data_IF_451935680419
#
_entry.id   IF_451935680419
#
_cell.length_a   1.000
_cell.length_b   1.000
_cell.length_c   1.000
_cell.angle_alpha   90.00
_cell.angle_beta   90.00
_cell.angle_gamma   90.00
#
_symmetry.space_group_name_H-M   'P 1'
#
loop_
_entity.id
_entity.type
_entity.pdbx_description
1 polymer ?
#
# COMPACT_ATOMS: atom_id res chain seq x y z
N UNK A 1 -16.85 -40.68 6.91
CA UNK A 1 -16.25 -40.38 5.63
C UNK A 1 -15.56 -39.50 5.58
N UNK A 2 -14.27 -38.49 5.34
CA UNK A 2 -13.85 -37.82 5.39
C UNK A 2 -13.71 -37.09 3.66
N UNK A 3 -14.50 -35.55 3.60
CA UNK A 3 -14.97 -35.29 2.32
C UNK A 3 -13.90 -34.90 1.31
N UNK A 4 -13.49 -34.66 0.03
CA UNK A 4 -12.23 -33.72 -0.72
C UNK A 4 -12.54 -32.40 0.22
N UNK A 5 -13.92 -31.94 -0.24
CA UNK A 5 -13.88 -30.59 -0.03
C UNK A 5 -13.94 -30.31 1.39
N UNK A 6 -13.58 -31.23 2.54
CA UNK A 6 -13.36 -30.84 3.66
C UNK A 6 -11.73 -30.63 4.09
N UNK A 7 -11.13 -31.74 3.73
CA UNK A 7 -9.76 -31.57 3.00
C UNK A 7 -8.84 -30.34 2.68
N UNK A 8 -9.34 -29.77 1.26
CA UNK A 8 -9.00 -29.01 0.45
C UNK A 8 -9.40 -27.79 1.68
N UNK A 9 -10.24 -27.86 2.24
CA UNK A 9 -11.04 -26.52 3.11
C UNK A 9 -9.65 -26.09 3.88
N UNK A 10 -9.85 -27.19 5.05
CA UNK A 10 -8.78 -26.74 5.93
C UNK A 10 -7.23 -26.65 5.43
N UNK A 11 -6.80 -27.15 4.10
CA UNK A 11 -5.57 -26.63 3.91
C UNK A 11 -5.48 -25.22 3.52
N UNK A 12 -6.44 -24.73 2.87
CA UNK A 12 -7.49 -23.37 2.42
C UNK A 12 -7.52 -22.38 3.72
N UNK A 13 -8.05 -22.81 5.03
CA UNK A 13 -8.04 -22.34 6.23
C UNK A 13 -6.66 -22.49 6.44
N UNK A 14 -5.62 -23.01 6.81
CA UNK A 14 -4.41 -22.86 6.79
C UNK A 14 -3.38 -21.99 6.07
N UNK A 15 -3.55 -21.76 4.81
CA UNK A 15 -2.60 -21.08 4.03
C UNK A 15 -3.49 -19.59 3.69
N UNK A 16 -4.49 -19.32 4.23
CA UNK A 16 -5.26 -17.94 4.98
C UNK A 16 -5.31 -17.37 5.48
N UNK A 17 -4.78 -18.47 7.06
CA UNK A 17 -4.45 -18.00 8.69
C UNK A 17 -3.04 -17.22 8.18
N UNK A 18 -2.26 -18.19 7.40
CA UNK A 18 -0.41 -17.75 7.45
C UNK A 18 -0.99 -15.95 6.40
N UNK A 19 -1.30 -16.01 5.47
CA UNK A 19 -1.51 -14.98 4.56
C UNK A 19 -1.94 -13.73 5.11
N UNK A 20 -3.09 -14.03 6.06
CA UNK A 20 -3.53 -12.75 7.58
C UNK A 20 -2.77 -12.39 8.11
N UNK A 21 -1.46 -13.41 8.36
CA UNK A 21 -0.63 -13.28 9.62
C UNK A 21 0.35 -12.39 8.71
N UNK A 22 0.75 -12.15 7.46
CA UNK A 22 1.79 -11.24 6.73
C UNK A 22 1.79 -9.98 7.27
N UNK A 23 0.96 -8.53 7.98
CA UNK A 23 1.19 -8.02 8.43
C UNK A 23 1.81 -7.94 9.79
N UNK A 24 1.75 -9.17 10.52
CA UNK A 24 1.78 -8.87 11.81
C UNK A 24 3.35 -8.33 12.34
N UNK A 25 4.12 -8.74 11.29
CA UNK A 25 5.91 -8.15 11.14
C UNK A 25 5.70 -6.39 11.05
N UNK A 26 4.62 -5.94 9.89
CA UNK A 26 4.58 -4.49 10.03
C UNK A 26 3.91 -4.20 11.18
N UNK A 27 3.23 -4.36 11.98
CA UNK A 27 2.82 -3.94 12.79
C UNK A 27 2.87 -4.15 13.88
N UNK A 28 4.10 -4.67 13.99
CA UNK A 28 4.76 -5.15 15.60
C UNK A 28 6.09 -3.51 15.14
N UNK A 29 6.63 -3.37 13.98
CA UNK A 29 7.36 -2.01 14.03
C UNK A 29 6.30 -1.09 13.89
N UNK A 30 5.00 -1.09 13.73
CA UNK A 30 4.53 0.37 14.10
C UNK A 30 4.26 0.74 15.39
N UNK A 31 3.69 -0.46 16.30
CA UNK A 31 3.89 -0.43 17.71
C UNK A 31 5.09 0.01 18.11
N UNK A 32 6.39 -0.45 18.09
CA UNK A 32 7.42 -0.23 18.50
C UNK A 32 7.96 1.16 18.11
N UNK A 33 7.61 2.02 16.97
CA UNK A 33 8.20 3.01 16.70
C UNK A 33 6.51 4.36 16.99
N UNK A 34 5.45 3.52 17.26
CA UNK A 34 4.50 4.72 18.36
C UNK A 34 4.06 5.55 16.74
N UNK A 35 3.96 4.87 15.85
CA UNK A 35 4.16 5.73 14.55
C UNK A 35 3.66 5.18 13.07
N UNK A 36 2.55 5.08 12.95
CA UNK A 36 2.12 4.58 11.19
C UNK A 36 2.79 5.07 10.25
N UNK A 37 4.13 5.78 10.12
CA UNK A 37 4.32 6.34 9.24
C UNK A 37 3.74 7.01 8.25
N UNK A 38 4.12 6.23 6.97
CA UNK A 38 3.30 6.35 5.59
C UNK A 38 2.01 5.07 5.30
N UNK A 39 1.97 4.50 6.21
CA UNK A 39 1.07 3.20 6.03
C UNK A 39 -0.25 3.35 5.73
N UNK A 40 -0.87 3.43 4.97
CA UNK A 40 -2.38 3.55 4.23
C UNK A 40 -3.12 2.29 5.20
N UNK A 41 -3.91 2.86 6.19
CA UNK A 41 -5.06 1.89 6.75
C UNK A 41 -6.30 1.41 5.92
N UNK A 42 -6.61 2.02 4.45
CA UNK A 42 -7.69 1.40 3.17
C UNK A 42 -7.68 -0.13 3.57
N UNK A 43 -6.63 -0.90 3.21
CA UNK A 43 -6.23 -1.83 2.90
C UNK A 43 -6.69 -3.21 4.16
N UNK A 44 -6.18 -2.75 5.34
CA UNK A 44 -7.46 -3.54 6.44
C UNK A 44 -8.75 -2.94 6.35
N UNK A 45 -9.15 -1.98 6.48
CA UNK A 45 -10.20 -1.29 6.05
C UNK A 45 -11.44 -2.49 5.30
N UNK A 46 -10.86 -2.52 4.12
CA UNK A 46 -11.52 -2.55 2.97
C UNK A 46 -11.63 -4.35 3.24
N UNK A 47 -10.38 -5.00 3.75
CA UNK A 47 -10.24 -6.35 3.95
C UNK A 47 -10.89 -6.73 5.31
N UNK A 48 -11.26 -6.10 5.89
CA UNK A 48 -12.04 -6.14 7.55
C UNK A 48 -13.58 -6.22 6.61
N UNK A 49 -14.14 -5.64 6.26
CA UNK A 49 -15.66 -5.62 5.41
C UNK A 49 -15.64 -6.61 4.84
N UNK A 50 -14.52 -7.15 4.11
CA UNK A 50 -14.89 -8.39 3.12
C UNK A 50 -15.21 -9.69 4.03
N UNK A 51 -13.82 -9.90 5.18
CA UNK A 51 -13.62 -11.20 5.99
C UNK A 51 -14.97 -10.80 6.53
N UNK A 52 -15.89 -9.67 7.07
CA UNK A 52 -16.88 -9.92 8.21
C UNK A 52 -17.98 -10.17 6.98
N UNK A 53 -18.09 -10.30 5.56
CA UNK A 53 -19.32 -10.02 5.03
C UNK A 53 -19.03 -12.17 4.55
N UNK A 54 -18.04 -12.25 4.12
CA UNK A 54 -17.82 -13.24 4.10
C UNK A 54 -17.72 -14.37 5.10
N UNK A 55 -17.99 -13.98 6.58
CA UNK A 55 -18.17 -14.85 7.66
C UNK A 55 -19.82 -14.72 7.84
N UNK A 56 -20.16 -13.91 7.04
CA UNK A 56 -21.79 -13.87 7.21
C UNK A 56 -22.52 -14.73 6.00
N UNK A 57 -21.87 -14.39 5.12
CA UNK A 57 -22.29 -15.70 3.73
C UNK A 57 -22.10 -17.15 4.26
N UNK A 58 -20.70 -17.28 5.01
CA UNK A 58 -20.93 -18.93 5.52
C UNK A 58 -21.98 -19.23 6.63
N UNK A 59 -21.81 -18.37 7.35
CA UNK A 59 -23.04 -18.65 8.60
C UNK A 59 -25.17 -19.02 7.95
N UNK A 60 -24.92 -18.29 6.45
CA UNK A 60 -25.73 -18.05 5.88
C UNK A 60 -26.25 -19.87 5.31
N UNK A 61 -25.01 -19.98 4.90
CA UNK A 61 -24.65 -21.12 3.53
C UNK A 61 -24.58 -22.82 4.84
N UNK A 62 -25.71 -23.53 4.10
CA UNK A 62 -25.36 -24.71 4.78
C UNK A 62 -24.36 -25.25 4.43
N UNK A 63 -23.64 -25.99 5.35
CA UNK A 63 -22.26 -26.25 5.55
C UNK A 63 -20.94 -25.15 5.26
N UNK A 64 -21.15 -24.23 5.66
CA UNK A 64 -20.30 -23.26 5.01
C UNK A 64 -19.59 -22.95 6.36
N UNK A 65 -18.94 -24.05 6.83
CA UNK A 65 -18.37 -23.54 8.16
C UNK A 65 -16.99 -23.15 7.83
N UNK A 66 -16.31 -23.77 6.87
CA UNK A 66 -15.06 -23.94 6.37
C UNK A 66 -14.38 -22.51 5.56
N UNK A 67 -15.95 -22.06 5.51
CA UNK A 67 -15.69 -20.14 4.97
C UNK A 67 -15.91 -19.80 6.42
N UNK A 68 -16.54 -19.61 6.90
CA UNK A 68 -17.11 -19.17 8.59
C UNK A 68 -15.66 -18.68 8.93
N UNK A 69 -15.06 -19.86 9.03
CA UNK A 69 -13.81 -20.16 10.24
C UNK A 69 -13.00 -19.45 9.56
N UNK A 70 -11.88 -19.61 8.65
CA UNK A 70 -11.53 -18.63 7.59
C UNK A 70 -11.64 -17.05 7.55
N UNK A 71 -12.86 -17.26 7.30
CA UNK A 71 -13.04 -15.29 7.21
C UNK A 71 -13.46 -15.19 8.42
N UNK A 72 -13.96 -15.18 9.65
CA UNK A 72 -13.83 -15.08 10.96
C UNK A 72 -12.58 -14.65 11.28
N UNK A 73 -11.26 -15.47 11.34
CA UNK A 73 -10.23 -15.31 11.72
C UNK A 73 -9.79 -14.34 11.21
N UNK A 74 -9.75 -14.36 9.52
CA UNK A 74 -9.47 -13.06 9.50
C UNK A 74 -9.85 -11.70 9.46
N UNK A 75 -10.91 -11.63 9.84
CA UNK A 75 -12.02 -10.13 10.44
C UNK A 75 -11.23 -10.11 11.34
N UNK A 76 -11.05 -10.97 12.68
CA UNK A 76 -10.22 -11.28 13.76
C UNK A 76 -8.92 -10.48 13.53
N UNK A 77 -8.20 -11.00 12.85
CA UNK A 77 -6.78 -10.29 12.05
C UNK A 77 -6.95 -8.86 11.86
N UNK A 78 -7.70 -8.73 10.97
CA UNK A 78 -7.93 -6.96 10.66
C UNK A 78 -8.34 -6.13 11.62
N UNK A 79 -9.52 -6.41 12.36
CA UNK A 79 -9.65 -6.03 13.34
C UNK A 79 -8.69 -5.61 14.45
N UNK A 80 -8.15 -6.63 14.48
CA UNK A 80 -6.68 -5.77 15.50
C UNK A 80 -5.29 -4.78 14.89
N UNK A 81 -5.97 -5.18 13.58
CA UNK A 81 -4.46 -4.05 12.28
C UNK A 81 -5.72 -2.98 12.21
N UNK A 82 -6.72 -3.16 12.64
CA UNK A 82 -7.62 -1.41 11.95
C UNK A 82 -7.19 -0.91 13.33
N UNK A 83 -7.89 -1.54 14.62
CA UNK A 83 -7.45 -1.19 15.78
C UNK A 83 -5.68 -0.65 16.35
N UNK A 84 -4.65 -0.83 16.05
CA UNK A 84 -3.68 -0.65 16.47
C UNK A 84 -3.28 0.43 15.35
N UNK A 85 -3.65 0.19 14.14
CA UNK A 85 -3.94 1.80 13.35
C UNK A 85 -4.66 2.70 13.82
N UNK A 86 -5.53 2.79 14.46
CA UNK A 86 -6.47 4.14 15.21
C UNK A 86 -5.61 4.53 16.02
N UNK A 87 -4.65 3.77 17.26
CA UNK A 87 -4.48 3.85 18.09
C UNK A 87 -2.85 5.16 17.46
N UNK A 88 -2.07 4.19 16.54
CA UNK A 88 -0.70 4.92 16.56
C UNK A 88 -0.95 5.55 15.60
N UNK A 89 -1.97 5.92 14.53
CA UNK A 89 -1.86 6.94 13.27
C UNK A 89 -1.96 8.44 13.36
N UNK A 90 -1.49 9.16 13.23
CA UNK A 90 -1.64 10.94 13.18
C UNK A 90 -3.21 11.53 13.09
N UNK A 91 -3.71 12.09 13.88
CA UNK A 91 -5.05 12.93 14.08
C UNK A 91 -5.45 12.85 12.66
N UNK A 92 -4.87 13.34 11.63
CA UNK A 92 -5.72 13.74 10.29
C UNK A 92 -6.14 12.14 9.82
N UNK A 93 -5.20 11.38 9.66
CA UNK A 93 -5.45 10.39 9.20
C UNK A 93 -6.44 8.86 10.19
N UNK A 94 -5.94 9.06 11.67
CA UNK A 94 -7.07 8.67 12.49
C UNK A 94 -8.64 9.18 12.22
N UNK A 95 -8.94 10.51 12.28
CA UNK A 95 -10.38 10.36 12.04
C UNK A 95 -10.74 10.00 10.26
N UNK A 96 -10.25 10.88 9.41
CA UNK A 96 -10.73 10.33 8.36
C UNK A 96 -11.04 8.54 8.33
N UNK A 97 -9.48 7.41 9.14
CA UNK A 97 -10.24 5.86 8.93
C UNK A 97 -10.68 5.63 10.23
N UNK A 98 -10.99 6.21 11.10
CA UNK A 98 -12.46 5.42 12.12
C UNK A 98 -13.80 6.49 11.49
N UNK A 99 -13.87 7.48 10.54
CA UNK A 99 -15.41 7.30 9.93
C UNK A 99 -15.29 6.72 8.91
N UNK A 100 -14.06 6.19 7.91
CA UNK A 100 -14.21 4.86 7.31
C UNK A 100 -15.40 3.67 8.08
N UNK A 101 -14.24 3.30 9.14
CA UNK A 101 -14.57 2.48 9.70
C UNK A 101 -16.19 2.66 10.37
N UNK A 102 -16.95 3.66 10.67
CA UNK A 102 -17.54 3.44 11.37
C UNK A 102 -19.12 3.21 10.00
N UNK A 103 -18.79 4.23 9.09
CA UNK A 103 -19.32 3.96 7.72
C UNK A 103 -19.46 2.52 7.32
N UNK A 104 -18.22 2.43 6.55
CA UNK A 104 -18.56 0.80 5.84
C UNK A 104 -18.43 -0.67 6.57
N UNK A 105 -17.65 -0.66 8.05
CA UNK A 105 -17.64 -1.81 9.03
C UNK A 105 -19.00 -2.30 9.92
N UNK A 106 -19.24 -0.70 10.69
CA UNK A 106 -20.65 -1.10 11.76
C UNK A 106 -21.69 -0.70 10.61
N UNK A 107 -21.68 0.64 9.61
CA UNK A 107 -23.37 0.96 9.10
C UNK A 107 -23.62 0.19 8.23
N UNK A 108 -22.23 -0.09 6.90
CA UNK A 108 -22.76 -1.11 5.84
C UNK A 108 -22.95 -1.64 5.76
N UNK A 109 -22.33 -2.79 6.73
CA UNK A 109 -22.14 -4.22 7.74
C UNK A 109 -23.82 -4.41 8.27
N UNK A 110 -23.78 -3.70 9.02
CA UNK A 110 -24.90 -3.67 9.98
C UNK A 110 -26.11 -3.98 9.19
N UNK A 111 -26.12 -2.56 8.02
CA UNK A 111 -27.33 -2.35 7.58
C UNK A 111 -27.68 -3.82 6.57
N UNK A 112 -26.69 -4.66 5.70
CA UNK A 112 -26.73 -5.77 4.65
C UNK A 112 -26.98 -6.86 5.70
N UNK A 113 -26.72 -6.28 6.90
CA UNK A 113 -27.23 -7.98 8.02
C UNK A 113 -28.36 -7.91 8.11
N UNK A 114 -28.96 -6.53 8.58
CA UNK A 114 -30.34 -6.40 9.18
C UNK A 114 -31.04 -6.75 7.50
N UNK A 115 -31.39 -5.78 6.76
CA UNK A 115 -31.86 -6.33 5.38
C UNK A 115 -31.91 -7.96 5.19
N UNK A 116 -31.21 -8.24 5.09
CA UNK A 116 -30.69 -10.05 4.79
C UNK A 116 -31.54 -10.53 5.81
N UNK A 117 -31.36 -10.51 7.25
CA UNK A 117 -32.57 -10.98 8.44
C UNK A 117 -33.60 -10.91 8.22
N UNK A 118 -34.24 -9.49 7.75
CA UNK A 118 -35.54 -9.34 8.62
C UNK A 118 -36.39 -8.75 7.02
N UNK A 119 -35.58 -8.80 5.84
CA UNK A 119 -36.60 -8.15 4.68
C UNK A 119 -36.96 -9.43 3.77
N UNK A 120 -35.60 -10.86 3.56
CA UNK A 120 -35.41 -11.23 2.67
C UNK A 120 -35.58 -12.35 3.38
N UNK A 121 -35.84 -13.86 2.48
CA UNK A 121 -36.14 -15.31 3.16
C UNK A 121 -35.42 -16.24 2.00
N UNK A 122 -35.19 -17.31 2.62
CA UNK A 122 -35.21 -18.59 1.75
C UNK A 122 -33.38 -18.27 0.98
N UNK A 123 -33.64 -18.75 -0.46
CA UNK A 123 -32.50 -19.00 -1.25
C UNK A 123 -31.66 -17.42 -1.09
N UNK A 124 -32.76 -16.46 -1.14
CA UNK A 124 -32.74 -14.87 -1.69
C UNK A 124 -31.61 -14.32 -0.61
N UNK A 125 -31.40 -14.52 0.15
CA UNK A 125 -30.36 -14.22 1.41
C UNK A 125 -28.91 -14.30 1.03
N UNK A 126 -28.80 -15.65 0.72
CA UNK A 126 -27.71 -16.69 0.22
C UNK A 126 -27.06 -15.80 -1.49
N UNK A 127 -28.04 -15.58 -2.21
CA UNK A 127 -27.52 -15.03 -3.00
C UNK A 127 -26.99 -13.81 -3.50
N UNK A 128 -28.01 -12.51 -2.54
CA UNK A 128 -27.76 -11.36 -2.28
C UNK A 128 -26.28 -11.18 -1.42
N UNK A 129 -26.05 -12.14 -0.39
CA UNK A 129 -24.77 -12.01 0.37
C UNK A 129 -23.53 -12.27 -0.61
N UNK A 130 -24.06 -13.97 -1.53
CA UNK A 130 -22.92 -13.85 -2.07
C UNK A 130 -22.29 -12.79 -3.29
N UNK A 131 -23.53 -12.51 -3.32
CA UNK A 131 -23.07 -11.20 -4.90
C UNK A 131 -22.46 -10.34 -4.79
N UNK A 132 -22.66 -9.75 -2.87
CA UNK A 132 -22.23 -8.31 -2.66
C UNK A 132 -20.56 -9.17 -2.50
N UNK A 133 -20.40 -10.54 -1.67
CA UNK A 133 -18.78 -10.68 -1.36
C UNK A 133 -18.20 -10.59 -2.67
N UNK A 134 -18.98 -11.41 -3.63
CA UNK A 134 -18.30 -11.48 -4.71
C UNK A 134 -17.81 -10.34 -5.57
N UNK A 135 -18.54 -9.44 -5.76
CA UNK A 135 -18.22 -8.13 -6.07
C UNK A 135 -17.45 -7.29 -4.92
N UNK A 136 -17.52 -7.71 -3.80
CA UNK A 136 -16.36 -6.44 -3.23
C UNK A 136 -14.78 -7.34 -3.22
N UNK A 137 -14.78 -8.30 -3.49
CA UNK A 137 -13.62 -9.30 -3.52
C UNK A 137 -13.18 -9.00 -5.01
N UNK A 138 -13.99 -8.88 -6.30
CA UNK A 138 -13.81 -8.47 -7.75
C UNK A 138 -12.59 -7.11 -7.58
N UNK A 139 -13.52 -6.39 -6.44
CA UNK A 139 -13.39 -4.82 -6.80
C UNK A 139 -11.86 -4.94 -5.81
N UNK A 140 -11.99 -5.64 -4.87
CA UNK A 140 -10.15 -5.49 -4.26
C UNK A 140 -9.56 -5.50 -4.71
N UNK A 141 -9.68 -6.80 -6.01
CA UNK A 141 -8.57 -6.83 -7.03
C UNK A 141 -7.98 -5.93 -8.16
N UNK A 142 -8.17 -4.30 -7.86
CA UNK A 142 -7.81 -3.41 -8.50
C UNK A 142 -6.49 -2.62 -7.61
N UNK A 143 -6.29 -3.26 -6.13
CA UNK A 143 -5.26 -3.41 -5.79
C UNK A 143 -3.54 -3.50 -6.54
N UNK A 144 -4.09 -5.19 -6.31
CA UNK A 144 -2.88 -5.95 -7.21
C UNK A 144 -2.93 -5.76 -8.45
N UNK A 145 -3.46 -5.39 -9.65
CA UNK A 145 -3.53 -4.33 -10.59
C UNK A 145 -2.87 -2.96 -10.36
N UNK A 146 -3.40 -2.57 -10.12
CA UNK A 146 -2.41 -0.96 -9.50
C UNK A 146 -0.88 -1.43 -9.29
N UNK A 147 -0.32 -2.33 -8.55
CA UNK A 147 1.10 -2.49 -8.09
C UNK A 147 1.19 -3.40 -9.55
N UNK A 148 0.77 -4.77 -10.39
CA UNK A 148 1.33 -4.77 -12.10
C UNK A 148 1.74 -3.56 -12.57
N UNK A 149 0.61 -2.87 -13.13
CA UNK A 149 0.99 -1.92 -13.35
C UNK A 149 2.22 -0.78 -13.29
N UNK A 150 2.40 -0.71 -11.71
CA UNK A 150 3.70 -0.24 -11.65
C UNK A 150 4.56 -0.66 -11.81
N UNK A 151 4.56 -2.34 -11.38
CA UNK A 151 5.74 -3.17 -11.92
C UNK A 151 6.56 -2.70 -13.44
N UNK A 152 5.26 -2.72 -14.06
CA UNK A 152 5.68 -2.89 -15.77
C UNK A 152 6.12 -1.36 -16.15
N UNK A 153 5.81 -0.57 -15.68
CA UNK A 153 6.17 0.97 -15.62
C UNK A 153 7.52 1.19 -15.04
N UNK A 154 7.48 0.85 -13.89
CA UNK A 154 9.11 0.64 -13.14
C UNK A 154 10.00 -0.07 -13.28
N UNK A 155 9.77 -0.84 -13.93
CA UNK A 155 10.70 -2.47 -14.53
C UNK A 155 11.23 -2.89 -13.25
N UNK A 156 11.00 -2.77 -12.08
CA UNK A 156 11.38 -3.10 -10.64
C UNK A 156 10.24 -4.21 -9.70
N UNK A 157 10.13 -4.88 -9.42
CA UNK A 157 9.85 -5.81 -8.56
C UNK A 157 9.55 -4.96 -7.20
N UNK A 158 9.85 -3.89 -6.56
CA UNK A 158 10.06 -3.88 -4.89
C UNK A 158 8.86 -3.60 -4.62
N UNK A 159 7.62 -3.12 -5.08
CA UNK A 159 6.21 -3.45 -4.35
C UNK A 159 5.61 -4.46 -4.15
N UNK A 160 6.27 -5.36 -4.94
CA UNK A 160 5.53 -7.34 -5.27
C UNK A 160 6.71 -8.03 -4.92
N UNK A 161 6.33 -8.25 -3.50
CA UNK A 161 7.27 -9.44 -2.77
C UNK A 161 6.36 -10.82 -2.97
N UNK A 162 7.70 -11.60 -3.95
CA UNK A 162 7.08 -12.97 -4.31
C UNK A 162 6.64 -13.65 -3.25
N UNK A 163 7.07 -13.95 -2.07
CA UNK A 163 6.49 -14.79 -1.60
C UNK A 163 4.91 -14.46 -1.20
N UNK A 164 4.81 -13.51 -0.74
CA UNK A 164 3.38 -12.68 -0.84
C UNK A 164 2.10 -13.13 -2.21
N UNK A 165 3.22 -12.94 -3.44
CA UNK A 165 2.52 -12.88 -4.66
C UNK A 165 1.69 -14.51 -4.72
N UNK A 166 2.72 -15.50 -4.14
CA UNK A 166 3.00 -16.85 -4.58
C UNK A 166 1.81 -17.68 -3.30
N UNK A 167 1.84 -16.63 -2.14
CA UNK A 167 0.59 -17.43 -1.62
C UNK A 167 -0.61 -16.81 -1.56
N UNK A 168 -0.81 -15.88 -1.91
CA UNK A 168 -2.00 -15.15 -2.69
C UNK A 168 -2.51 -15.69 -3.73
N UNK A 169 -1.48 -16.51 -5.02
CA UNK A 169 -1.62 -17.29 -5.61
C UNK A 169 -2.29 -18.95 -5.07
N UNK A 170 -1.70 -19.32 -3.92
CA UNK A 170 -2.03 -20.44 -3.63
C UNK A 170 -3.19 -20.45 -2.86
N UNK A 171 -3.64 -19.65 -2.37
CA UNK A 171 -4.87 -19.19 -1.65
C UNK A 171 -5.93 -19.37 -2.38
N UNK A 172 -5.92 -18.19 -3.26
CA UNK A 172 -6.31 -18.24 -4.70
C UNK A 172 -7.21 -19.74 -5.17
N UNK A 173 -6.04 -20.26 -5.47
CA UNK A 173 -5.96 -21.25 -5.77
C UNK A 173 -6.81 -22.68 -5.22
N UNK A 174 -6.49 -22.73 -4.00
CA UNK A 174 -7.22 -24.06 -3.37
C UNK A 174 -8.82 -23.37 -3.00
N UNK A 175 -8.94 -22.03 -2.54
CA UNK A 175 -10.25 -21.76 -2.65
C UNK A 175 -10.91 -21.55 -3.37
N UNK A 176 -10.88 -21.74 -5.10
CA UNK A 176 -11.37 -22.13 -6.44
C UNK A 176 -11.72 -23.55 -6.22
N UNK A 177 -10.38 -24.08 -6.29
CA UNK A 177 -10.84 -25.63 -6.05
C UNK A 177 -11.95 -26.45 -4.90
N UNK A 178 -12.17 -25.78 -3.99
CA UNK A 178 -13.12 -25.34 -3.23
C UNK A 178 -14.48 -25.39 -3.42
N UNK A 179 -14.14 -24.04 -4.04
CA UNK A 179 -15.50 -24.03 -4.72
C UNK A 179 -15.83 -24.61 -5.81
N UNK A 180 -15.16 -25.24 -6.43
CA UNK A 180 -15.90 -26.41 -7.77
C UNK A 180 -16.08 -27.75 -6.75
N UNK A 181 -15.56 -28.19 -5.74
CA UNK A 181 -16.13 -29.48 -5.18
C UNK A 181 -17.69 -29.09 -4.32
N UNK A 182 -17.64 -27.52 -3.72
CA UNK A 182 -18.98 -27.72 -2.89
C UNK A 182 -19.72 -26.74 -4.42
N UNK A 183 -19.69 -27.01 -5.29
CA UNK A 183 -20.77 -26.53 -6.71
C UNK A 183 -20.90 -24.87 -6.35
N UNK A 184 -20.02 -23.86 -5.64
CA UNK A 184 -20.44 -22.73 -5.35
C UNK A 184 -19.71 -21.65 -6.08
N UNK A 185 -20.86 -20.75 -6.99
CA UNK A 185 -20.05 -20.20 -7.75
C UNK A 185 -19.80 -19.00 -7.10
N UNK A 186 -20.55 -18.31 -6.30
CA UNK A 186 -20.49 -16.38 -5.46
C UNK A 186 -18.84 -17.11 -5.07
N UNK A 187 -18.07 -18.30 -4.33
CA UNK A 187 -16.67 -18.08 -3.65
C UNK A 187 -15.89 -18.58 -5.09
N UNK A 188 -16.12 -18.84 -6.28
CA UNK A 188 -15.50 -19.48 -7.22
C UNK A 188 -15.15 -18.65 -7.94
N UNK A 189 -15.99 -18.10 -8.62
CA UNK A 189 -15.86 -16.62 -9.40
C UNK A 189 -14.53 -15.74 -9.00
N UNK A 190 -14.82 -15.05 -7.75
CA UNK A 190 -13.86 -14.44 -7.54
C UNK A 190 -12.23 -14.89 -6.98
N UNK A 191 -12.50 -15.88 -6.60
CA UNK A 191 -11.13 -17.12 -6.35
C UNK A 191 -10.67 -17.50 -7.37
N UNK A 192 -11.37 -17.48 -8.54
CA UNK A 192 -10.66 -17.61 -10.06
C UNK A 192 -10.14 -16.61 -10.83
N UNK A 193 -10.56 -15.48 -10.57
CA UNK A 193 -10.01 -14.78 -10.65
C UNK A 193 -9.17 -14.01 -10.34
N UNK A 194 -8.89 -13.72 -8.91
CA UNK A 194 -7.60 -14.21 -8.21
C UNK A 194 -6.31 -15.09 -8.88
N UNK A 195 -7.06 -16.38 -9.19
CA UNK A 195 -6.01 -16.96 -9.62
C UNK A 195 -5.08 -16.75 -10.41
N UNK A 196 -6.07 -16.77 -11.88
CA UNK A 196 -5.46 -15.59 -12.81
C UNK A 196 -4.35 -14.35 -12.50
N UNK A 197 -5.35 -13.37 -11.63
CA UNK A 197 -4.45 -12.28 -11.49
C UNK A 197 -2.78 -12.74 -10.68
N UNK A 198 -2.69 -13.84 -9.53
CA UNK A 198 -1.81 -14.28 -8.85
C UNK A 198 -1.06 -15.04 -10.10
N UNK A 199 -1.12 -15.88 -11.24
CA UNK A 199 -0.54 -16.19 -12.03
C UNK A 199 0.26 -14.90 -12.95
N UNK A 200 -0.27 -13.69 -13.62
CA UNK A 200 0.07 -12.91 -13.97
C UNK A 200 1.15 -12.20 -12.99
N UNK A 201 0.94 -12.12 -11.78
CA UNK A 201 1.69 -11.45 -10.59
C UNK A 201 3.08 -12.36 -10.67
N UNK A 202 2.99 -13.59 -10.80
CA UNK A 202 3.79 -14.37 -10.73
C UNK A 202 4.68 -14.20 -11.82
N UNK A 203 4.14 -14.33 -13.43
CA UNK A 203 4.87 -14.63 -14.07
C UNK A 203 5.92 -12.95 -14.60
N UNK A 204 5.38 -12.00 -14.13
CA UNK A 204 5.41 -10.54 -14.18
C UNK A 204 6.98 -10.67 -13.46
N UNK A 205 6.77 -11.28 -12.05
CA UNK A 205 7.83 -11.40 -11.17
C UNK A 205 8.88 -11.81 -11.87
N UNK A 206 8.99 -13.16 -12.27
CA UNK A 206 10.05 -13.94 -12.70
C UNK A 206 10.74 -13.13 -14.02
N UNK A 207 9.96 -11.76 -15.10
CA UNK A 207 10.21 -11.41 -15.93
C UNK A 207 11.13 -10.29 -15.26
N UNK A 208 10.95 -9.53 -14.41
CA UNK A 208 11.32 -8.00 -13.85
C UNK A 208 12.17 -8.50 -12.99
N UNK A 209 12.07 -9.37 -12.50
CA UNK A 209 13.30 -9.91 -11.51
C UNK A 209 14.54 -9.59 -12.29
N UNK A 210 14.67 -10.70 -13.11
CA UNK A 210 15.77 -11.14 -14.19
C UNK A 210 16.27 -9.73 -14.69
N UNK A 211 15.34 -9.23 -15.12
CA UNK A 211 15.82 -7.73 -16.06
C UNK A 211 16.50 -6.49 -14.88
N UNK A 212 16.03 -6.41 -13.45
CA UNK A 212 16.68 -5.79 -12.16
C UNK A 212 17.54 -6.18 -12.24
N UNK A 213 17.87 -6.98 -12.04
CA UNK A 213 19.37 -7.71 -11.72
C UNK A 213 20.46 -7.71 -12.82
N UNK A 214 20.10 -7.65 -13.84
CA UNK A 214 20.90 -7.30 -15.07
C UNK A 214 21.12 -5.74 -15.37
N UNK A 215 20.51 -5.16 -15.29
CA UNK A 215 20.76 -3.65 -14.96
C UNK A 215 21.71 -3.28 -13.97
N UNK A 216 20.72 -3.57 -12.54
CA UNK A 216 21.90 -3.05 -11.62
C UNK A 216 23.16 -3.93 -11.64
N UNK A 217 23.47 -4.97 -12.23
CA UNK A 217 24.85 -5.28 -12.33
C UNK A 217 25.50 -4.69 -13.71
N UNK A 218 25.29 -4.48 -14.45
CA UNK A 218 25.51 -3.59 -15.69
C UNK A 218 26.17 -2.26 -15.02
N UNK A 219 24.89 -1.27 -14.10
CA UNK A 219 25.23 -0.25 -13.48
C UNK A 219 26.49 0.12 -12.52
N UNK A 220 26.72 -1.64 -11.60
CA UNK A 220 27.97 -1.73 -10.79
C UNK A 220 28.86 -1.81 -11.56
N UNK A 221 28.77 -2.90 -13.05
CA UNK A 221 30.30 -2.92 -13.94
C UNK A 221 30.89 -1.29 -14.21
N UNK A 222 30.17 -0.42 -14.61
CA UNK A 222 30.23 1.07 -15.40
C UNK A 222 30.80 1.57 -13.86
N UNK A 223 30.03 1.71 -12.82
CA UNK A 223 30.08 2.46 -11.64
C UNK A 223 31.67 1.80 -11.27
N UNK A 224 32.06 1.30 -11.23
CA UNK A 224 33.29 0.45 -10.81
C UNK A 224 34.45 0.45 -11.77
N UNK A 225 34.43 0.57 -13.40
CA UNK A 225 35.08 0.73 -14.28
C UNK A 225 35.52 2.65 -14.51
N UNK A 226 34.26 3.33 -14.43
CA UNK A 226 34.91 4.68 -14.51
C UNK A 226 35.45 5.23 -12.89
N UNK A 227 35.36 4.42 -11.95
CA UNK A 227 36.11 5.06 -10.66
C UNK A 227 37.16 4.30 -10.82
N UNK A 228 37.48 3.31 -11.53
CA UNK A 228 39.19 2.90 -11.34
C UNK A 228 40.20 3.47 -12.68
N UNK A 229 38.96 4.07 -14.20
CA UNK A 229 39.32 5.32 -14.91
C UNK A 229 40.37 6.43 -14.08
N UNK A 230 39.27 6.88 -13.36
CA UNK A 230 39.37 8.38 -12.33
C UNK A 230 40.56 7.90 -11.45
N UNK A 231 40.61 6.68 -10.71
CA UNK A 231 41.92 6.83 -9.67
C UNK A 231 42.96 6.60 -10.70
N UNK A 232 43.19 6.19 -12.38
CA UNK A 232 44.42 6.00 -13.80
C UNK A 232 44.61 7.63 -13.36
N UNK A 233 43.96 8.16 -14.01
CA UNK A 233 44.00 9.38 -14.48
C UNK A 233 44.65 10.10 -13.70
N UNK A 234 43.97 10.85 -12.17
CA UNK A 234 44.26 11.04 -11.13
C UNK A 234 46.01 10.62 -10.72
N UNK A 235 46.08 9.60 -11.02
CA UNK A 235 47.86 8.79 -10.59
C UNK A 235 48.73 8.85 -11.75
N UNK A 236 48.60 9.26 -12.96
CA UNK A 236 49.21 9.68 -13.86
C UNK A 236 49.32 11.26 -14.03
N UNK A 237 48.35 11.85 -13.20
CA UNK A 237 48.43 13.44 -13.13
C UNK A 237 49.37 14.42 -12.23
N UNK A 238 49.80 12.78 -11.14
CA UNK A 238 50.58 12.99 -10.21
C UNK A 238 52.18 12.51 -9.89
N UNK A 239 52.19 11.42 -11.30
CA UNK A 239 53.42 11.38 -11.51
C UNK A 239 54.70 11.88 -12.43
N UNK A 240 54.51 13.16 -12.71
CA UNK A 240 55.67 13.83 -13.07
C UNK A 240 56.37 14.83 -12.26
N UNK A 241 57.21 14.49 -11.53
CA UNK A 241 58.48 14.60 -10.95
C UNK A 241 59.71 13.65 -10.57
N UNK A 242 60.18 12.90 -11.08
CA UNK A 242 61.00 12.00 -10.60
C UNK A 242 62.73 13.24 -10.23
N UNK A 243 62.96 13.57 -9.35
CA UNK A 243 64.43 13.60 -9.23
C UNK A 243 64.66 13.12 -8.48
N UNK A 244 66.03 12.37 -8.29
CA UNK A 244 67.08 11.30 -7.51
C UNK A 244 67.59 11.53 -6.30
N UNK A 245 67.33 10.51 -5.76
CA UNK A 245 69.17 10.29 -4.80
C UNK A 245 68.95 9.47 -3.38
N UNK A 246 70.01 9.07 -3.18
CA UNK A 246 70.20 8.02 -2.08
C UNK A 246 69.53 7.67 -1.13
N UNK A 247 69.51 5.99 -0.53
CA UNK A 247 70.35 5.57 0.76
C UNK A 247 69.99 6.25 2.06
N UNK A 248 69.54 5.30 3.33
CA UNK A 248 69.72 4.76 4.22
C UNK A 248 69.19 4.31 5.22
N UNK A 249 68.85 3.30 5.91
CA UNK A 249 68.33 2.61 7.21
C UNK A 249 68.30 4.00 8.07
N UNK A 250 67.32 3.58 9.38
CA UNK A 250 67.61 3.51 10.49
C UNK A 250 65.98 3.56 11.23
N UNK A 251 66.01 2.50 12.28
CA UNK A 251 65.16 2.43 13.27
C UNK A 251 64.43 3.34 14.53
N UNK A 252 63.22 3.06 14.64
CA UNK A 252 62.72 3.39 15.89
C UNK A 252 61.42 3.90 16.04
N UNK A 253 60.53 3.09 16.49
CA UNK A 253 59.39 3.40 17.12
C UNK A 253 59.96 3.98 18.69
N UNK A 254 59.11 5.05 19.06
CA UNK A 254 58.89 5.75 20.21
C UNK A 254 57.96 7.34 19.97
N UNK A 255 56.19 6.98 20.76
CA UNK A 255 55.77 8.15 21.34
C UNK A 255 56.21 9.11 21.91
N UNK A 256 55.93 10.22 21.64
CA UNK A 256 55.22 11.04 23.15
C UNK A 256 54.82 12.23 22.82
N UNK A 257 53.92 12.67 23.15
CA UNK A 257 52.95 14.00 23.24
C UNK A 257 54.26 15.71 23.92
N UNK A 258 53.76 16.51 22.69
CA UNK A 258 52.73 17.85 23.61
C UNK A 258 52.42 18.87 22.38
N UNK A 259 50.96 19.47 22.29
CA UNK A 259 50.76 21.00 22.21
C UNK A 259 50.98 21.92 21.77
N UNK A 260 49.92 22.28 20.59
CA UNK A 260 50.07 23.39 20.20
C UNK A 260 48.40 23.70 19.60
N UNK A 261 47.39 24.09 20.15
CA UNK A 261 46.25 25.16 19.85
C UNK A 261 45.55 24.53 18.44
N UNK A 262 44.40 24.32 18.60
CA UNK A 262 43.06 23.72 17.80
C UNK A 262 42.72 25.16 17.24
N UNK A 263 42.20 24.90 15.72
CA UNK A 263 41.50 26.26 15.28
C UNK A 263 40.22 25.25 15.00
N UNK A 264 38.73 25.99 15.28
CA UNK A 264 38.06 25.17 15.71
C UNK A 264 36.71 24.89 14.33
N UNK A 265 35.97 24.03 13.54
CA UNK A 265 35.20 24.04 12.50
C UNK A 265 34.56 24.52 12.40
N UNK A 266 34.44 25.36 11.26
CA UNK A 266 33.44 26.46 10.90
C UNK A 266 32.37 25.97 10.55
N UNK A 267 31.27 25.48 11.31
CA UNK A 267 29.73 25.73 10.80
C UNK A 267 29.45 26.44 10.22
N UNK A 268 29.40 26.53 9.09
CA UNK A 268 28.32 27.94 8.55
C UNK A 268 26.91 27.05 8.17
N UNK A 269 25.95 27.17 9.11
CA UNK A 269 24.66 26.81 8.95
C UNK A 269 23.75 28.43 9.16
N UNK A 270 23.60 28.88 8.29
CA UNK A 270 22.59 30.02 8.04
C UNK A 270 21.63 29.76 7.37
N UNK A 271 20.50 29.71 8.07
CA UNK A 271 19.18 29.68 7.65
C UNK A 271 19.10 31.38 7.28
N UNK A 272 19.07 31.94 6.10
CA UNK A 272 18.48 33.38 6.10
C UNK A 272 17.33 33.57 5.08
N UNK A 273 16.18 33.26 5.17
CA UNK A 273 15.07 34.13 4.35
C UNK A 273 14.85 35.47 4.97
N UNK A 274 15.44 36.40 3.71
CA UNK A 274 14.28 37.60 3.56
C UNK A 274 14.39 37.62 2.05
N UNK A 275 13.11 38.02 1.01
CA UNK A 275 13.05 39.22 -0.17
C UNK A 275 11.50 39.12 0.85
N UNK A 276 11.16 40.34 1.56
CA UNK A 276 10.12 41.07 1.70
C UNK A 276 9.13 41.56 0.67
N UNK A 277 7.89 40.76 0.24
CA UNK A 277 6.69 41.79 1.17
C UNK A 277 6.72 43.12 0.84
N UNK A 278 5.97 43.31 -0.43
CA UNK A 278 5.13 43.90 -0.74
C UNK A 278 4.45 43.32 -1.87
N UNK A 279 2.60 43.32 -2.14
CA UNK A 279 2.04 44.00 -1.73
C UNK A 279 0.59 43.66 -0.80
N UNK A 280 0.25 44.03 0.49
CA UNK A 280 -0.97 44.15 0.39
C UNK A 280 -2.10 44.84 -0.09
N UNK A 281 -3.10 43.95 -0.67
CA UNK A 281 -4.52 44.93 -0.20
C UNK A 281 -5.68 44.32 -1.13
N UNK A 282 -6.22 43.02 -0.26
CA UNK A 282 -7.63 42.68 -0.75
C UNK A 282 -8.61 43.95 -0.80
N UNK A 283 -9.09 44.20 -1.99
CA UNK A 283 -10.28 44.16 -1.88
C UNK A 283 -11.80 43.54 -2.92
N UNK A 284 -12.80 43.52 -3.23
CA UNK A 284 -13.39 42.97 -4.39
C UNK A 284 -13.81 44.52 -5.18
N UNK A 285 -14.78 44.54 -6.17
CA UNK A 285 -14.91 45.41 -6.85
C UNK A 285 -13.90 45.58 -8.28
N UNK A 286 -14.59 45.15 -9.28
CA UNK A 286 -14.28 45.66 -10.42
C UNK A 286 -16.00 45.36 -10.82
N UNK A 287 -16.79 46.36 -10.88
CA UNK A 287 -17.96 46.50 -11.96
C UNK A 287 -17.63 48.04 -12.29
N UNK A 288 -17.93 47.53 -13.59
CA UNK A 288 -17.84 48.56 -14.84
C UNK A 288 -16.95 49.35 -15.24
N UNK A 289 -16.98 49.40 -16.71
CA UNK A 289 -16.67 50.61 -17.61
C UNK A 289 -17.78 50.07 -18.55
N UNK A 290 -18.71 50.87 -18.65
CA UNK A 290 -19.37 51.85 -20.03
C UNK A 290 -20.57 52.64 -19.60
N UNK A 291 -20.39 53.89 -20.03
CA UNK A 291 -21.03 55.06 -19.76
C UNK A 291 -21.96 54.99 -21.33
N UNK A 292 -23.02 56.32 -21.09
CA UNK A 292 -24.24 56.93 -19.77
C UNK A 292 -25.75 57.15 -20.59
N UNK A 293 -26.51 57.48 -19.56
CA UNK A 293 -27.60 58.78 -20.22
C UNK A 293 -28.95 57.65 -20.17
N UNK A 294 -29.94 57.59 -19.31
CA UNK A 294 -30.69 58.97 -18.54
C UNK A 294 -31.87 59.37 -19.85
N UNK A 295 -33.41 58.66 -19.24
CA UNK A 295 -34.36 59.49 -19.25
C UNK A 295 -35.34 58.72 -19.20
N UNK A 296 -36.60 58.70 -18.15
CA UNK A 296 -38.21 58.66 -17.81
C UNK A 296 -38.63 57.49 -17.13
N UNK A 297 -39.11 57.88 -16.31
CA UNK A 297 -40.86 57.63 -15.99
C UNK A 297 -41.40 56.97 -16.18
N UNK A 298 -41.86 56.42 -15.34
CA UNK A 298 -43.35 56.26 -14.68
C UNK A 298 -44.16 55.47 -15.03
N UNK A 299 -45.13 54.92 -14.28
CA UNK A 299 -46.35 54.30 -13.79
C UNK A 299 -45.83 52.36 -14.77
N UNK A 300 -46.77 51.75 -14.62
CA UNK A 300 -47.91 50.97 -13.66
C UNK A 300 -48.09 49.84 -13.49
N UNK A 301 -47.98 48.72 -12.04
CA UNK A 301 -49.59 48.50 -12.00
C UNK A 301 -50.48 47.49 -12.83
N UNK A 302 -50.64 46.88 -13.21
CA UNK A 302 -51.78 45.80 -13.65
C UNK A 302 -51.71 45.57 -14.81
N UNK A 303 -52.31 44.65 -15.81
CA UNK A 303 -53.15 43.76 -15.17
C UNK A 303 -52.77 42.56 -16.52
N UNK A 304 -53.56 41.59 -16.37
CA UNK A 304 -54.15 40.16 -17.40
C UNK A 304 -52.92 39.43 -18.35
N UNK A 305 -53.40 37.90 -18.60
CA UNK A 305 -54.30 37.19 -18.77
C UNK A 305 -53.90 35.88 -17.84
#
# INVERSE_FOLDING_TARGET
MVTSSFIVGIIGNVISILVFACPIKTFTQVVKRKSTENFKGIPYLTTLLSTSLWTFYGLLKPDGLLVTTVNGAGAVFQSIYVILFLIYAPMDKKVLTGKLVAILNVGFLGLVIAVTLLAMHGSLRLTFVGILCAALTIGMYAAPLSAMRTVIKTKSVEYMPFFLSFFLFLNAGIWTTYAVLVKDYFIGVPNATGFVLGSVQLILYAIYNNKSISEKTIEKMVGEGSAHLVKAGVVIEMGGLKDEDEESNSTKNRSLNKGRSLPKPSVVRQYSIPKILKTLSWNPYEIHSHWPRQDGLENAEQSHT
#
